data_IF_431872426192
#
_entry.id   IF_431872426192
#
_cell.length_a   1.000
_cell.length_b   1.000
_cell.length_c   1.000
_cell.angle_alpha   90.00
_cell.angle_beta   90.00
_cell.angle_gamma   90.00
#
_symmetry.space_group_name_H-M   'P 1'
#
loop_
_entity.id
_entity.type
_entity.pdbx_description
1 polymer ?
#
# COMPACT_ATOMS: atom_id res chain seq x y z
N UNK A 1 17.60 10.15 7.91
CA UNK A 1 16.26 11.23 7.51
C UNK A 1 15.74 10.41 6.01
N UNK A 2 15.59 9.28 5.53
CA UNK A 2 15.06 9.13 4.64
C UNK A 2 13.43 7.93 4.98
N UNK A 3 13.44 7.09 6.54
CA UNK A 3 12.22 6.37 6.51
C UNK A 3 11.14 6.95 6.76
N UNK A 4 10.42 7.82 6.81
CA UNK A 4 9.35 8.33 6.82
C UNK A 4 9.43 9.03 5.19
N UNK A 5 10.14 8.76 4.52
CA UNK A 5 10.15 9.45 2.86
C UNK A 5 9.80 8.04 2.22
N UNK A 6 10.18 7.64 2.52
CA UNK A 6 10.34 5.83 2.15
C UNK A 6 8.64 5.13 2.15
N UNK A 7 8.53 5.52 3.40
CA UNK A 7 7.25 5.02 3.78
C UNK A 7 6.01 5.56 3.14
N UNK A 8 6.30 6.85 3.30
CA UNK A 8 5.03 7.74 2.32
C UNK A 8 4.73 7.46 0.61
N UNK A 9 6.00 6.88 0.21
CA UNK A 9 6.25 6.76 -1.03
C UNK A 9 5.70 5.59 -1.46
N UNK A 10 5.89 4.64 -0.70
CA UNK A 10 5.18 3.01 -0.70
C UNK A 10 3.79 3.31 -0.53
N UNK A 11 2.76 3.45 0.25
CA UNK A 11 2.02 4.32 0.75
C UNK A 11 1.03 4.67 -0.10
N UNK A 12 1.61 5.57 -1.00
CA UNK A 12 1.12 6.75 -1.96
C UNK A 12 0.72 5.86 -2.96
N UNK A 13 2.13 4.60 -3.52
CA UNK A 13 2.52 4.06 -4.52
C UNK A 13 1.24 2.86 -4.46
N UNK A 14 0.45 2.38 -3.58
CA UNK A 14 -0.43 1.67 -2.94
C UNK A 14 -1.75 1.80 -2.98
N UNK A 15 -1.62 3.09 -2.52
CA UNK A 15 -3.02 4.10 -3.09
C UNK A 15 -3.27 4.21 -4.32
N UNK A 16 -2.18 4.71 -5.42
CA UNK A 16 -2.47 4.77 -6.84
C UNK A 16 -2.80 3.42 -7.06
N UNK A 17 -2.28 1.75 -6.94
CA UNK A 17 -2.64 1.41 -7.37
C UNK A 17 -3.89 0.42 -7.23
N UNK A 18 -4.65 1.11 -5.66
CA UNK A 18 -6.07 1.05 -5.75
C UNK A 18 -6.95 1.80 -6.78
N UNK A 19 -6.83 3.09 -6.82
CA UNK A 19 -7.48 3.61 -7.29
C UNK A 19 -7.57 2.98 -9.30
N UNK A 20 -6.40 2.64 -9.68
CA UNK A 20 -6.31 2.42 -10.65
C UNK A 20 -6.85 0.60 -11.02
N UNK A 21 -7.16 -0.29 -10.42
CA UNK A 21 -7.44 -1.55 -10.20
C UNK A 21 -8.94 -1.01 -9.84
N UNK A 22 -9.79 -2.42 -10.45
CA UNK A 22 -11.44 -2.14 -10.26
C UNK A 22 -11.58 -2.19 -8.40
N UNK A 23 -10.92 -1.75 -7.84
CA UNK A 23 -11.46 -2.21 -6.34
C UNK A 23 -12.47 -1.16 -6.13
N UNK A 24 -12.68 0.31 -6.81
CA UNK A 24 -13.65 1.04 -6.79
C UNK A 24 -15.28 0.03 -6.70
N UNK A 25 -15.20 -0.91 -7.66
CA UNK A 25 -16.71 -1.91 -7.34
C UNK A 25 -16.94 -2.37 -5.98
N UNK A 26 -15.99 -2.38 -5.10
CA UNK A 26 -16.25 -2.76 -4.09
C UNK A 26 -17.19 -1.79 -2.84
N UNK A 27 -16.68 -0.40 -2.90
CA UNK A 27 -17.57 0.26 -2.18
C UNK A 27 -18.66 0.45 -2.22
N UNK A 28 -19.05 0.60 -0.74
CA UNK A 28 -20.62 -0.21 -0.28
C UNK A 28 -20.50 -1.42 0.59
N UNK A 29 -19.98 -2.52 0.40
CA UNK A 29 -19.82 -3.70 0.67
C UNK A 29 -19.39 -4.12 2.34
N UNK A 30 -19.90 -3.91 3.08
CA UNK A 30 -19.53 -3.71 4.51
C UNK A 30 -18.26 -5.14 4.49
N UNK A 31 -16.99 -4.62 4.28
CA UNK A 31 -16.27 -5.84 4.59
C UNK A 31 -15.70 -5.88 5.75
N UNK A 32 -15.51 -7.57 6.16
CA UNK A 32 -14.58 -7.88 7.12
C UNK A 32 -13.26 -7.39 7.41
N UNK A 33 -13.09 -7.00 8.64
CA UNK A 33 -11.32 -6.40 9.00
C UNK A 33 -10.15 -7.01 7.89
N UNK A 34 -10.49 -8.63 8.28
CA UNK A 34 -9.69 -9.54 7.53
C UNK A 34 -9.20 -9.08 6.32
N UNK A 35 -10.62 -8.93 5.36
CA UNK A 35 -10.42 -8.53 4.03
C UNK A 35 -9.59 -7.30 3.54
N UNK A 36 -9.89 -6.82 4.44
CA UNK A 36 -9.78 -5.26 4.24
C UNK A 36 -8.21 -4.98 4.64
N UNK A 37 -7.33 -6.01 5.52
CA UNK A 37 -6.11 -6.56 5.65
C UNK A 37 -5.57 -7.19 4.62
N UNK A 38 -5.72 -8.19 4.48
CA UNK A 38 -5.53 -8.66 2.40
C UNK A 38 -5.38 -7.92 1.48
N UNK A 39 -6.66 -7.18 1.61
CA UNK A 39 -6.79 -6.40 0.36
C UNK A 39 -5.33 -5.43 0.19
N UNK A 40 -5.44 -4.83 1.74
CA UNK A 40 -4.11 -3.66 2.18
C UNK A 40 -2.91 -4.53 2.02
N UNK A 41 -2.61 -5.71 1.95
CA UNK A 41 -1.38 -6.47 1.47
C UNK A 41 -1.36 -6.42 0.15
N UNK A 42 -2.35 -7.02 -0.03
CA UNK A 42 -2.58 -7.17 -2.19
C UNK A 42 -1.80 -6.08 -2.96
N UNK A 43 -2.57 -4.53 -1.93
CA UNK A 43 -2.20 -3.81 -2.77
C UNK A 43 -0.98 -3.05 -2.67
N UNK A 44 -0.37 -3.24 -1.55
CA UNK A 44 1.16 -2.55 -1.13
C UNK A 44 2.26 -3.58 -1.99
N UNK A 45 1.75 -5.42 -1.67
CA UNK A 45 2.58 -5.77 -2.74
C UNK A 45 2.83 -5.12 -4.16
N UNK A 46 1.76 -4.67 -4.86
CA UNK A 46 1.92 -4.25 -6.25
C UNK A 46 2.36 -3.08 -6.30
N UNK A 47 2.13 -1.85 -5.40
CA UNK A 47 3.00 -0.82 -5.25
C UNK A 47 4.59 -1.05 -4.97
N UNK A 48 4.71 -2.02 -4.06
CA UNK A 48 6.46 -2.57 -4.42
C UNK A 48 6.72 -2.93 -5.58
N UNK A 49 6.43 -3.97 -6.15
CA UNK A 49 6.50 -3.89 -7.47
C UNK A 49 6.88 -3.07 -8.19
N UNK A 50 5.87 -1.99 -8.57
CA UNK A 50 5.89 -0.91 -9.35
C UNK A 50 7.40 -0.09 -9.07
N UNK A 51 7.17 0.31 -7.44
CA UNK A 51 8.77 0.89 -7.31
C UNK A 51 9.89 0.16 -8.07
N UNK A 52 10.07 -0.84 -7.98
CA UNK A 52 11.15 -1.77 -8.89
C UNK A 52 11.63 -0.97 -10.11
N UNK A 53 10.50 -0.66 -11.02
CA UNK A 53 10.30 -0.43 -12.03
C UNK A 53 9.97 1.51 -12.37
N UNK A 54 9.78 2.08 -11.09
CA UNK A 54 9.77 3.68 -11.48
C UNK A 54 10.92 4.29 -11.29
N UNK A 55 11.53 3.28 -10.21
CA UNK A 55 12.51 4.46 -9.59
C UNK A 55 14.26 3.90 -9.75
N UNK A 56 15.22 4.69 -9.37
CA UNK A 56 16.37 4.36 -9.54
C UNK A 56 16.63 2.93 -8.77
N UNK A 57 17.41 1.89 -8.97
CA UNK A 57 17.92 0.67 -8.07
C UNK A 57 18.18 1.06 -6.80
N UNK A 58 18.91 1.72 -6.52
CA UNK A 58 19.48 1.89 -5.31
C UNK A 58 18.02 2.39 -4.43
N UNK A 59 17.10 3.46 -5.16
CA UNK A 59 16.00 4.07 -4.36
C UNK A 59 15.11 2.61 -3.93
N UNK A 60 15.24 2.07 -5.46
CA UNK A 60 13.50 1.05 -5.12
C UNK A 60 14.19 -0.67 -4.02
N UNK A 61 15.76 -0.79 -4.31
CA UNK A 61 16.02 -1.53 -3.22
C UNK A 61 15.79 -0.89 -1.52
N UNK A 62 16.02 0.01 -1.45
CA UNK A 62 16.18 0.82 -0.41
C UNK A 62 14.80 0.62 0.58
N UNK A 63 14.00 0.93 -0.78
CA UNK A 63 12.09 1.33 -0.56
C UNK A 63 11.58 -0.03 -0.20
N UNK A 64 12.21 -1.59 -0.83
CA UNK A 64 12.04 -2.47 -0.98
C UNK A 64 12.82 -3.44 0.46
N UNK A 65 13.84 -3.00 1.01
CA UNK A 65 14.21 -3.03 2.12
C UNK A 65 13.71 -2.67 3.82
N UNK A 66 13.05 -1.28 3.50
CA UNK A 66 12.23 -0.84 4.40
C UNK A 66 10.70 -1.52 4.43
N UNK A 67 9.89 -1.50 3.61
CA UNK A 67 8.94 -2.39 3.51
C UNK A 67 8.97 -4.02 4.50
N UNK A 68 9.88 -5.05 3.88
CA UNK A 68 9.91 -5.79 4.40
C UNK A 68 10.67 -5.86 6.48
N UNK A 69 11.23 -4.85 6.39
CA UNK A 69 10.94 -4.38 7.45
C UNK A 69 10.08 -3.69 8.37
N UNK A 70 9.43 -3.60 7.80
CA UNK A 70 8.01 -2.62 8.20
C UNK A 70 6.64 -3.12 7.63
N UNK A 71 6.86 -4.54 7.47
CA UNK A 71 5.26 -4.74 6.77
C UNK A 71 4.16 -4.77 7.45
N UNK A 72 4.52 -5.02 8.71
CA UNK A 72 3.42 -4.97 9.24
C UNK A 72 2.82 -4.09 9.98
N UNK A 73 3.54 -2.93 10.01
CA UNK A 73 3.39 -1.35 9.99
C UNK A 73 2.76 -0.71 8.93
N UNK A 74 2.61 -0.90 7.78
CA UNK A 74 2.92 -0.04 6.50
C UNK A 74 1.27 -1.27 6.41
N UNK A 75 1.09 -2.29 6.30
CA UNK A 75 -0.14 -2.86 6.16
C UNK A 75 -1.27 -2.62 7.31
N UNK A 76 -0.97 -2.41 8.42
CA UNK A 76 -2.23 -1.47 9.67
C UNK A 76 -2.46 -0.06 9.27
N UNK A 77 -1.27 0.56 8.76
CA UNK A 77 -1.51 2.03 8.40
C UNK A 77 -2.62 1.93 7.02
N UNK A 78 -1.82 1.01 6.42
CA UNK A 78 -2.77 1.24 4.62
C UNK A 78 -4.28 0.72 4.78
N UNK A 79 -4.83 -0.40 5.99
CA UNK A 79 -5.53 -0.62 6.17
C UNK A 79 -6.61 0.43 6.53
N UNK A 80 -6.27 0.95 7.73
CA UNK A 80 -6.80 2.42 7.80
C UNK A 80 -7.27 3.64 6.88
N UNK A 81 -6.37 3.67 5.86
CA UNK A 81 -6.69 4.46 4.78
C UNK A 81 -7.78 3.37 3.47
N UNK A 82 -7.59 2.01 3.62
CA UNK A 82 -8.81 1.57 2.98
C UNK A 82 -10.00 1.77 3.65
N UNK A 83 -10.24 1.62 4.84
CA UNK A 83 -11.00 1.59 5.84
C UNK A 83 -12.03 2.98 5.33
N UNK A 84 -11.12 4.11 5.23
CA UNK A 84 -11.65 5.36 5.17
C UNK A 84 -11.77 5.55 3.88
N UNK A 85 -11.46 5.05 3.20
CA UNK A 85 -11.75 5.10 1.23
C UNK A 85 -13.22 4.17 1.36
N UNK A 86 -13.53 3.50 1.48
CA UNK A 86 -14.50 2.24 1.62
C UNK A 86 -15.69 2.94 2.81
N UNK A 87 -15.50 3.80 3.88
CA UNK A 87 -16.65 4.45 4.59
C UNK A 87 -17.08 5.73 3.67
N UNK A 88 -16.77 6.42 2.78
CA UNK A 88 -17.13 7.05 1.74
C UNK A 88 -18.06 6.51 0.62
#
# INVERSE_FOLDING_TARGET
>A
MTTNMDAYTILYQAKAQMCKSSYKAQKGNVLKEEEIRHMALAVLEEGIKQIRYEYPPNVSKRMQKYYHQNKAFLIDRFSDDVKNLLAL
#
